data_IF_048303227222
#
_entry.id   IF_048303227222
#
_cell.length_a   1.000
_cell.length_b   1.000
_cell.length_c   1.000
_cell.angle_alpha   90.00
_cell.angle_beta   90.00
_cell.angle_gamma   90.00
#
_symmetry.space_group_name_H-M   'P 1'
#
loop_
_entity.id
_entity.type
_entity.pdbx_description
1 polymer ?
#
# COMPACT_ATOMS: atom_id res chain seq x y z
N UNK A 1 -25.36 -29.28 28.99
CA UNK A 1 -25.98 -27.65 28.97
C UNK A 1 -24.11 -26.47 29.18
N UNK A 2 -23.42 -26.86 30.24
CA UNK A 2 -22.25 -26.35 30.61
C UNK A 2 -21.21 -25.76 29.74
N UNK A 3 -21.63 -26.87 28.09
CA UNK A 3 -20.69 -26.42 27.29
C UNK A 3 -21.20 -25.25 26.28
N UNK A 4 -22.70 -25.14 26.37
CA UNK A 4 -23.45 -24.49 25.68
C UNK A 4 -23.16 -22.85 25.95
N UNK A 5 -22.82 -22.85 27.40
CA UNK A 5 -22.73 -21.98 28.27
C UNK A 5 -21.24 -20.62 28.15
N UNK A 6 -20.15 -22.32 28.05
CA UNK A 6 -18.83 -22.13 28.09
C UNK A 6 -18.40 -21.01 26.37
N UNK A 7 -18.81 -22.04 25.23
CA UNK A 7 -19.20 -21.40 23.81
C UNK A 7 -19.59 -20.31 23.82
N UNK A 8 -20.62 -19.72 24.06
CA UNK A 8 -21.54 -18.19 24.36
C UNK A 8 -20.70 -17.21 24.86
N UNK A 9 -19.89 -17.47 26.00
CA UNK A 9 -18.80 -16.75 26.50
C UNK A 9 -17.83 -16.41 25.56
N UNK A 10 -16.99 -17.36 25.23
CA UNK A 10 -15.95 -17.68 24.00
C UNK A 10 -16.40 -16.41 22.62
N UNK A 11 -17.54 -17.06 22.11
CA UNK A 11 -17.83 -16.66 21.09
C UNK A 11 -17.75 -15.04 21.59
N UNK A 12 -18.38 -14.41 22.66
CA UNK A 12 -18.83 -12.92 22.65
C UNK A 12 -17.44 -12.20 22.62
N UNK A 13 -15.98 -13.09 22.91
CA UNK A 13 -14.93 -12.35 23.16
C UNK A 13 -13.72 -12.32 22.18
N UNK A 14 -13.93 -13.53 21.78
CA UNK A 14 -13.17 -14.09 20.36
C UNK A 14 -13.49 -13.53 19.31
N UNK A 15 -14.84 -12.90 18.76
CA UNK A 15 -15.07 -12.25 17.80
C UNK A 15 -14.29 -10.61 17.02
N UNK A 16 -14.69 -9.96 18.40
CA UNK A 16 -14.20 -8.43 18.65
C UNK A 16 -12.44 -8.74 18.16
N UNK A 17 -12.09 -9.23 19.17
CA UNK A 17 -11.04 -9.44 19.17
C UNK A 17 -10.05 -9.58 17.80
N UNK A 18 -10.63 -10.69 17.07
CA UNK A 18 -10.20 -11.21 15.85
C UNK A 18 -10.27 -10.37 14.84
N UNK A 19 -11.22 -9.49 15.05
CA UNK A 19 -11.73 -8.65 14.15
C UNK A 19 -10.54 -7.14 13.86
N UNK A 20 -10.20 -6.87 14.74
CA UNK A 20 -9.62 -5.70 15.02
C UNK A 20 -8.00 -6.48 15.12
N UNK A 21 -7.45 -7.96 15.19
CA UNK A 21 -6.12 -8.24 15.08
C UNK A 21 -6.14 -7.84 13.05
N UNK A 22 -7.18 -8.50 12.25
CA UNK A 22 -7.71 -8.69 10.74
C UNK A 22 -7.27 -7.04 10.88
N UNK A 23 -7.70 -5.95 11.06
CA UNK A 23 -6.97 -4.53 10.66
C UNK A 23 -6.04 -4.21 11.10
N UNK A 24 -5.30 -4.41 11.94
CA UNK A 24 -4.11 -4.57 12.46
C UNK A 24 -3.13 -4.94 11.32
N UNK A 25 -3.67 -6.32 11.13
CA UNK A 25 -2.62 -6.61 9.79
C UNK A 25 -2.65 -6.03 8.36
N UNK A 26 -3.65 -5.95 7.84
CA UNK A 26 -4.08 -4.99 6.72
C UNK A 26 -3.85 -4.00 6.63
N UNK A 27 -3.43 -2.98 7.91
CA UNK A 27 -2.61 -1.71 7.94
C UNK A 27 -1.39 -1.76 7.92
N UNK A 28 -0.80 -3.04 9.18
CA UNK A 28 0.64 -3.24 8.34
C UNK A 28 1.19 -3.41 6.66
N UNK A 29 0.37 -4.23 6.56
CA UNK A 29 0.90 -4.58 5.15
C UNK A 29 0.84 -3.41 3.95
N UNK A 30 -0.30 -2.24 4.16
CA UNK A 30 -0.66 -1.69 3.28
C UNK A 30 0.57 0.03 3.63
N UNK A 31 1.33 -0.29 5.26
CA UNK A 31 2.62 0.41 5.65
C UNK A 31 3.41 -0.29 4.92
N UNK A 32 3.71 -1.00 4.89
CA UNK A 32 4.51 -2.16 4.44
C UNK A 32 4.92 -1.84 2.73
N UNK A 33 3.64 -1.98 2.10
CA UNK A 33 3.51 -1.62 0.46
C UNK A 33 4.13 0.21 0.19
N UNK A 34 3.58 0.73 1.04
CA UNK A 34 3.73 2.41 1.24
C UNK A 34 5.60 2.54 1.27
N UNK A 35 6.23 1.91 2.11
CA UNK A 35 7.88 1.99 2.03
C UNK A 35 8.47 1.09 1.14
N UNK A 36 7.84 0.15 0.57
CA UNK A 36 8.15 -0.49 -0.63
C UNK A 36 8.22 0.24 -1.55
N UNK A 37 6.69 0.81 -1.81
CA UNK A 37 6.71 1.93 -2.87
C UNK A 37 7.65 3.58 -3.23
N UNK A 38 7.96 3.86 -1.91
CA UNK A 38 8.99 5.14 -1.61
C UNK A 38 10.87 4.45 -2.24
N UNK A 39 11.08 3.46 -1.65
CA UNK A 39 12.49 2.77 -2.05
C UNK A 39 12.66 2.86 -3.37
N UNK A 40 11.35 1.92 -3.65
CA UNK A 40 11.30 1.65 -5.49
C UNK A 40 11.86 3.16 -6.42
N UNK A 41 10.57 4.00 -5.81
CA UNK A 41 10.58 5.24 -6.58
C UNK A 41 11.62 6.08 -6.73
N UNK A 42 12.71 5.91 -5.47
CA UNK A 42 13.71 6.69 -5.25
C UNK A 42 14.95 5.82 -6.34
N UNK A 43 14.60 4.25 -5.79
CA UNK A 43 15.41 3.56 -6.90
C UNK A 43 15.87 3.88 -8.37
N UNK A 44 14.97 4.01 -8.59
CA UNK A 44 14.54 4.83 -9.84
C UNK A 44 14.86 6.09 -9.83
N UNK A 45 14.23 7.01 -9.80
CA UNK A 45 15.25 8.43 -9.85
C UNK A 45 16.37 8.39 -9.81
N UNK A 46 16.72 7.16 -9.03
CA UNK A 46 18.81 7.35 -8.89
C UNK A 46 19.36 6.56 -10.18
N UNK A 47 18.14 5.39 -10.86
CA UNK A 47 18.79 4.69 -12.16
C UNK A 47 18.91 6.08 -13.15
N UNK A 48 17.66 7.15 -13.07
CA UNK A 48 17.80 7.84 -14.08
C UNK A 48 18.75 8.92 -13.92
N UNK A 49 19.11 9.37 -12.68
CA UNK A 49 20.29 10.37 -12.14
C UNK A 49 21.45 9.41 -13.20
N UNK A 50 21.86 7.72 -13.13
CA UNK A 50 22.74 7.65 -13.29
C UNK A 50 22.91 6.72 -14.65
N UNK A 51 22.19 7.67 -15.81
CA UNK A 51 21.81 7.12 -17.20
C UNK A 51 21.55 5.82 -17.27
N UNK A 52 21.17 5.13 -16.34
CA UNK A 52 20.62 3.32 -16.47
C UNK A 52 18.71 3.46 -16.91
N UNK A 53 18.71 2.46 -17.55
CA UNK A 53 17.48 2.18 -17.56
C UNK A 53 16.55 2.52 -16.86
N UNK A 54 15.36 2.69 -16.63
CA UNK A 54 14.60 2.69 -15.73
C UNK A 54 13.28 1.60 -15.87
N UNK A 55 12.83 1.56 -14.90
CA UNK A 55 11.58 0.89 -15.14
C UNK A 55 10.37 1.54 -16.53
N UNK A 56 9.82 1.29 -17.40
CA UNK A 56 8.38 1.81 -18.26
C UNK A 56 7.32 1.80 -17.42
N UNK A 57 7.38 0.80 -16.54
CA UNK A 57 5.76 0.83 -16.15
C UNK A 57 6.21 0.18 -14.29
N UNK A 58 6.49 1.36 -13.27
CA UNK A 58 6.58 1.12 -11.97
C UNK A 58 5.30 0.75 -11.45
N UNK A 59 4.06 0.78 -11.79
CA UNK A 59 3.26 0.14 -11.20
C UNK A 59 3.17 -1.35 -11.45
N UNK A 60 3.31 -1.93 -12.59
CA UNK A 60 3.36 -3.04 -13.14
C UNK A 60 4.54 -3.86 -12.65
N UNK A 61 5.67 -3.20 -12.30
CA UNK A 61 7.06 -3.79 -11.58
C UNK A 61 6.25 -4.15 -10.33
N UNK A 62 6.06 -2.83 -9.16
CA UNK A 62 5.65 -3.05 -8.06
C UNK A 62 4.13 -4.12 -7.54
N UNK A 63 2.98 -4.29 -8.60
CA UNK A 63 2.29 -5.35 -8.57
C UNK A 63 2.43 -7.02 -8.58
N UNK A 64 3.78 -6.76 -9.28
CA UNK A 64 4.57 -7.74 -10.04
C UNK A 64 3.80 -8.13 -11.30
N UNK A 65 4.40 -8.62 -12.65
CA UNK A 65 3.64 -8.89 -13.91
C UNK A 65 2.57 -9.29 -13.75
N UNK A 66 2.91 -10.22 -12.47
CA UNK A 66 1.75 -11.40 -12.05
C UNK A 66 0.14 -11.06 -11.69
N UNK A 67 0.35 -9.47 -10.91
CA UNK A 67 -0.40 -8.90 -9.84
C UNK A 67 -0.93 -9.58 -8.42
N UNK A 68 0.55 -10.21 -7.89
CA UNK A 68 0.34 -11.01 -6.96
C UNK A 68 0.01 -9.95 -5.84
N UNK A 69 0.81 -9.08 -6.03
CA UNK A 69 0.66 -8.11 -4.63
C UNK A 69 -0.81 -7.26 -4.69
N UNK A 70 -1.80 -7.61 -3.68
CA UNK A 70 -3.16 -7.55 -3.42
C UNK A 70 -3.14 -6.51 -2.69
N UNK A 71 -4.24 -5.75 -2.56
CA UNK A 71 -5.10 -4.57 -1.65
C UNK A 71 -5.17 -5.93 -0.62
N UNK A 72 -4.79 -5.37 0.39
CA UNK A 72 -5.07 -5.81 2.17
C UNK A 72 -6.22 -5.84 2.58
N UNK A 73 -7.51 -5.23 2.19
CA UNK A 73 -8.62 -4.54 2.46
C UNK A 73 -9.78 -5.16 0.92
N UNK A 74 -8.84 -5.40 -0.11
CA UNK A 74 -9.96 -5.84 -1.13
C UNK A 74 -9.01 -6.82 -2.32
N UNK A 75 -8.49 -7.89 -1.98
CA UNK A 75 -7.49 -9.12 -2.87
C UNK A 75 -8.14 -9.11 -4.20
N UNK A 76 -9.58 -8.58 -4.62
CA UNK A 76 -9.66 -8.48 -6.17
C UNK A 76 -8.93 -7.20 -6.67
N UNK A 77 -8.20 -5.97 -5.99
CA UNK A 77 -7.67 -5.21 -6.49
C UNK A 77 -6.79 -5.27 -6.04
N UNK A 78 -4.99 -4.28 -7.14
CA UNK A 78 -4.22 -4.18 -6.74
C UNK A 78 -3.47 -3.31 -5.60
N UNK A 79 -2.16 -3.94 -5.24
CA UNK A 79 -2.07 -3.03 -3.94
C UNK A 79 -1.13 -1.77 -4.82
N UNK A 80 -0.96 -1.33 -5.90
CA UNK A 80 -0.21 -0.23 -6.38
C UNK A 80 -1.24 -0.15 -7.47
N UNK A 81 -1.19 1.51 -7.51
CA UNK A 81 -2.29 2.03 -8.35
C UNK A 81 -1.65 3.07 -8.96
N UNK A 82 -1.77 3.48 -10.53
CA UNK A 82 -1.10 5.00 -10.97
C UNK A 82 -2.29 6.39 -10.35
N UNK A 83 -1.62 6.97 -10.75
CA UNK A 83 -2.52 8.50 -10.41
C UNK A 83 -3.09 8.89 -9.10
N UNK A 84 -2.58 8.02 -8.01
CA UNK A 84 -2.82 8.07 -6.96
C UNK A 84 -3.85 6.99 -5.95
N UNK A 85 -3.90 6.83 -4.47
CA UNK A 85 -4.71 5.77 -4.27
C UNK A 85 -6.23 6.14 -3.85
N UNK A 86 -6.70 5.01 -4.85
CA UNK A 86 -8.43 4.93 -5.30
C UNK A 86 -9.00 4.53 -3.85
N UNK A 87 -8.37 3.55 -2.98
CA UNK A 87 -9.08 3.25 -2.44
C UNK A 87 -8.34 2.29 -0.94
N UNK A 88 -8.63 2.23 0.00
CA UNK A 88 -8.48 2.10 1.41
C UNK A 88 -7.39 0.75 0.76
N UNK A 89 -6.13 0.79 1.30
CA UNK A 89 -5.02 -0.04 1.01
C UNK A 89 -4.12 0.17 -0.02
N UNK A 90 -4.43 0.49 -0.91
CA UNK A 90 -4.10 1.10 -2.32
C UNK A 90 -2.80 1.95 -1.94
N UNK A 91 -1.50 1.94 -2.80
CA UNK A 91 -0.56 2.92 -2.21
C UNK A 91 -0.86 3.67 -4.00
N UNK A 92 -0.97 5.00 -4.34
CA UNK A 92 -1.01 5.16 -5.07
C UNK A 92 0.41 6.23 -5.70
N UNK A 93 0.78 6.25 -6.66
CA UNK A 93 2.06 6.81 -7.52
C UNK A 93 1.40 8.04 -8.69
N UNK A 94 2.19 9.13 -8.54
CA UNK A 94 1.28 9.89 -9.30
C UNK A 94 2.57 9.75 -10.76
N UNK A 95 3.31 8.90 -10.79
CA UNK A 95 3.89 8.61 -12.41
C UNK A 95 3.65 6.78 -12.16
N UNK A 96 3.78 6.99 -14.13
CA UNK A 96 3.65 5.32 -13.94
C UNK A 96 4.93 5.16 -14.73
N UNK A 97 5.41 5.77 -15.78
CA UNK A 97 6.62 6.07 -16.45
C UNK A 97 7.59 6.64 -15.43
N UNK A 98 8.93 6.22 -15.49
CA UNK A 98 10.00 7.54 -15.23
C UNK A 98 10.85 7.87 -16.12
N UNK A 99 10.82 7.72 -17.64
CA UNK A 99 11.22 8.45 -18.28
C UNK A 99 11.27 9.36 -19.15
N UNK A 100 10.02 10.09 -18.92
CA UNK A 100 9.46 11.67 -19.24
C UNK A 100 10.92 12.80 -18.21
N UNK A 101 10.68 12.21 -16.72
CA UNK A 101 11.21 12.93 -15.50
C UNK A 101 12.52 13.53 -15.88
N UNK A 102 12.82 14.86 -15.72
CA UNK A 102 13.68 15.53 -15.47
C UNK A 102 14.07 15.77 -14.14
N UNK A 103 15.28 16.44 -13.42
CA UNK A 103 15.67 16.68 -12.55
C UNK A 103 14.54 18.24 -12.21
N UNK A 104 14.06 18.51 -11.18
CA UNK A 104 13.45 19.14 -10.20
C UNK A 104 11.75 18.26 -10.47
N UNK A 105 11.71 17.59 -10.99
CA UNK A 105 9.98 17.08 -11.37
C UNK A 105 9.49 16.71 -9.92
N UNK A 106 8.44 16.27 -9.41
CA UNK A 106 7.84 16.10 -8.13
C UNK A 106 7.22 14.66 -8.41
N UNK A 107 7.45 13.87 -7.22
CA UNK A 107 6.81 12.16 -7.89
C UNK A 107 6.00 12.05 -5.90
N UNK A 108 5.06 12.11 -6.13
CA UNK A 108 3.67 11.81 -4.96
C UNK A 108 3.70 10.61 -4.85
N UNK A 109 3.76 10.09 -3.41
CA UNK A 109 3.07 8.98 -3.17
C UNK A 109 2.33 9.12 -1.97
N UNK A 110 0.69 8.18 -2.52
CA UNK A 110 -0.26 8.49 -1.58
C UNK A 110 -0.75 6.97 -0.95
N UNK A 111 -1.25 7.24 0.07
CA UNK A 111 -1.78 5.84 0.57
C UNK A 111 -2.93 6.35 1.63
N UNK A 112 -3.89 5.58 1.46
CA UNK A 112 -5.19 5.38 2.80
C UNK A 112 -5.57 4.05 3.70
N UNK A 113 -5.39 4.53 4.74
CA UNK A 113 -5.92 2.57 5.57
C UNK A 113 -6.67 3.44 6.83
N UNK A 114 -6.99 1.90 7.67
CA UNK A 114 -7.90 2.39 8.90
C UNK A 114 -6.80 1.92 9.99
N UNK A 115 -7.27 3.15 11.03
CA UNK A 115 -6.41 3.00 11.90
C UNK A 115 -7.24 2.25 13.31
N UNK A 116 -6.32 2.21 14.01
CA UNK A 116 -7.04 1.49 15.38
C UNK A 116 -8.39 1.81 15.93
N UNK A 117 -8.91 2.83 15.93
CA UNK A 117 -9.78 3.63 16.19
C UNK A 117 -11.12 3.15 15.23
N UNK A 118 -10.90 2.67 14.15
CA UNK A 118 -11.60 2.84 12.68
C UNK A 118 -11.62 4.14 11.60
N UNK A 119 -11.02 5.11 12.34
CA UNK A 119 -10.97 6.28 11.48
C UNK A 119 -10.18 6.08 10.04
N UNK A 120 -10.62 6.66 8.85
CA UNK A 120 -9.77 6.40 7.86
C UNK A 120 -8.67 7.27 8.16
N UNK A 121 -7.07 7.33 7.83
CA UNK A 121 -6.35 8.01 7.81
C UNK A 121 -5.58 7.71 6.57
N UNK A 122 -4.70 9.00 5.98
CA UNK A 122 -3.97 9.08 4.46
C UNK A 122 -2.93 9.69 4.92
N UNK A 123 -2.02 9.31 4.01
CA UNK A 123 -0.61 9.65 3.89
C UNK A 123 0.02 9.99 2.92
N UNK A 124 0.89 10.89 2.24
CA UNK A 124 1.25 11.57 0.69
C UNK A 124 3.11 11.57 1.05
N UNK A 125 3.75 11.41 0.48
CA UNK A 125 4.98 11.49 0.70
C UNK A 125 5.42 12.24 -0.86
N UNK A 126 5.94 13.19 -1.11
CA UNK A 126 6.54 13.98 -2.18
C UNK A 126 8.21 13.64 -2.18
N UNK A 127 8.73 12.92 -3.54
CA UNK A 127 9.89 12.73 -3.80
C UNK A 127 10.54 13.32 -4.82
N UNK A 128 11.69 14.09 -4.66
CA UNK A 128 11.82 15.22 -5.97
C UNK A 128 13.19 14.24 -6.57
N UNK A 129 12.95 14.60 -8.04
CA UNK A 129 14.45 14.33 -8.55
C UNK A 129 15.50 15.40 -8.77
N UNK A 130 16.51 14.63 -8.19
CA UNK A 130 17.95 15.83 -8.53
C UNK A 130 18.58 15.87 -9.27
#
# INVERSE_FOLDING_TARGET
MIVVSILGVLSAVAIPQYLSYVEISKRGVTISNFRTAIKAVQGEISKKTTGKPVASDMVLTLNDLQRRNKDPYDSSLDAFTDFGATQLGQVGISVRDFRPLNPGDTIDLSVSYVENDGTVASRTETVTVR
#
